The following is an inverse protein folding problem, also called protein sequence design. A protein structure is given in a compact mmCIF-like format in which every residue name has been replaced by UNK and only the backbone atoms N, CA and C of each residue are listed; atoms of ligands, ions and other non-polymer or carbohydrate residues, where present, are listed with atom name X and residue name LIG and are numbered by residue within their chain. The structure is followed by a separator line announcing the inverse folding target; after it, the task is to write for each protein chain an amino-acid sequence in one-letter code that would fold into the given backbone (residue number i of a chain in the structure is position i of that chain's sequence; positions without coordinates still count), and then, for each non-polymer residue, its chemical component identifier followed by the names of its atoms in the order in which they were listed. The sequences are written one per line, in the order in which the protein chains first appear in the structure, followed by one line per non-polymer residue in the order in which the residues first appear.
data_IF_300977027922
#
_entry.id   IF_300977027922
#
_cell.length_a   1.000
_cell.length_b   1.000
_cell.length_c   1.000
_cell.angle_alpha   90.00
_cell.angle_beta   90.00
_cell.angle_gamma   90.00
#
_symmetry.space_group_name_H-M   'P 1'
#
loop_
_entity.id
_entity.type
_entity.pdbx_description
1 polymer ?
#
# COMPACT_ATOMS: atom_id res chain seq x y z
N UNK A 1 12.91 33.96 80.99
CA UNK A 1 12.20 33.87 80.04
C UNK A 1 13.10 34.04 78.92
N UNK A 2 13.40 32.55 78.43
CA UNK A 2 13.86 32.23 77.05
C UNK A 2 13.39 32.29 76.16
N UNK A 3 12.45 32.75 75.21
CA UNK A 3 11.58 32.53 74.29
C UNK A 3 12.34 31.37 72.76
N UNK A 4 12.26 30.51 73.05
CA UNK A 4 12.93 29.51 71.79
C UNK A 4 12.18 29.56 70.78
N UNK A 5 12.41 30.56 69.26
CA UNK A 5 11.41 30.11 67.99
C UNK A 5 12.29 29.22 67.39
N UNK A 6 11.78 27.75 67.00
CA UNK A 6 12.25 26.91 66.08
C UNK A 6 11.66 27.48 64.71
N UNK A 7 13.21 27.48 63.84
CA UNK A 7 12.16 27.99 62.30
C UNK A 7 12.41 26.74 61.30
N UNK A 8 11.40 26.68 60.89
CA UNK A 8 11.14 25.54 60.36
C UNK A 8 11.91 24.72 59.04
N UNK A 9 12.68 23.95 59.39
CA UNK A 9 13.31 23.02 58.22
C UNK A 9 12.50 22.94 57.12
N UNK A 10 12.73 23.49 55.48
CA UNK A 10 11.69 22.85 54.72
C UNK A 10 12.59 21.88 53.94
N UNK A 11 11.55 20.75 54.36
CA UNK A 11 12.02 19.42 53.36
C UNK A 11 12.74 19.17 52.38
N UNK A 12 13.92 19.34 51.82
CA UNK A 12 14.17 19.51 50.33
C UNK A 12 14.14 18.29 49.80
N UNK A 13 13.92 16.74 50.40
CA UNK A 13 14.43 15.81 50.36
C UNK A 13 13.26 15.08 49.28
N UNK A 14 11.94 15.35 49.01
CA UNK A 14 11.36 14.70 48.75
C UNK A 14 11.10 15.15 47.13
N UNK A 15 11.12 16.39 46.74
CA UNK A 15 11.31 16.96 45.45
C UNK A 15 12.27 16.49 44.28
N UNK A 16 13.37 16.01 45.08
CA UNK A 16 14.49 15.58 44.36
C UNK A 16 14.43 14.41 43.36
N UNK A 17 13.61 13.36 44.06
CA UNK A 17 13.08 12.38 43.51
C UNK A 17 11.84 12.05 42.48
N UNK A 18 11.18 13.04 42.89
CA UNK A 18 9.82 12.91 41.99
C UNK A 18 10.42 13.77 40.76
N UNK A 19 11.04 14.48 40.90
CA UNK A 19 11.65 15.02 39.41
C UNK A 19 12.41 14.38 38.69
N UNK A 20 13.58 13.38 39.08
CA UNK A 20 14.11 12.23 38.51
C UNK A 20 13.08 11.54 37.75
N UNK A 21 12.53 10.92 38.56
CA UNK A 21 11.19 10.03 38.08
C UNK A 21 10.75 10.54 36.83
N UNK A 22 10.04 11.74 36.79
CA UNK A 22 9.55 12.39 35.79
C UNK A 22 10.14 12.81 34.43
N UNK A 23 11.57 12.86 34.43
CA UNK A 23 12.52 13.12 33.90
C UNK A 23 12.46 11.66 32.63
N UNK A 24 12.52 10.43 34.00
CA UNK A 24 13.14 8.85 33.02
C UNK A 24 11.83 8.87 32.45
N UNK A 25 10.28 8.79 32.75
CA UNK A 25 9.34 8.68 32.07
C UNK A 25 9.40 9.63 30.90
N UNK A 26 9.58 10.49 31.22
CA UNK A 26 9.56 11.53 29.51
C UNK A 26 9.96 11.03 28.53
N UNK A 27 11.92 10.47 29.01
CA UNK A 27 12.49 10.15 28.31
C UNK A 27 12.16 8.67 27.28
N UNK A 28 11.34 8.09 28.12
CA UNK A 28 11.10 6.67 27.91
C UNK A 28 10.12 6.65 26.57
N UNK A 29 8.99 8.05 27.48
CA UNK A 29 8.05 7.96 26.24
C UNK A 29 8.37 8.78 25.04
N UNK A 30 9.51 9.50 24.99
CA UNK A 30 10.09 10.17 24.02
C UNK A 30 11.32 9.02 22.89
N UNK A 31 11.41 8.04 23.56
CA UNK A 31 11.84 7.15 22.95
C UNK A 31 11.23 6.41 21.90
N UNK A 32 9.96 5.94 22.72
CA UNK A 32 9.43 5.33 22.67
C UNK A 32 8.17 5.95 21.41
N UNK A 33 8.15 7.39 21.05
CA UNK A 33 7.37 7.52 20.35
C UNK A 33 7.78 8.54 19.29
N UNK A 34 8.91 9.38 19.65
CA UNK A 34 9.44 9.92 18.57
C UNK A 34 10.33 9.04 17.42
N UNK A 35 10.66 7.93 17.06
CA UNK A 35 10.60 7.67 16.00
C UNK A 35 9.42 7.09 15.31
N UNK A 36 8.51 7.34 15.93
CA UNK A 36 6.87 6.67 15.33
C UNK A 36 6.45 8.33 14.69
N UNK A 37 7.40 8.87 14.99
CA UNK A 37 6.78 10.28 14.50
C UNK A 37 8.01 10.74 13.50
N UNK A 38 8.78 10.55 13.25
CA UNK A 38 10.20 11.07 12.54
C UNK A 38 10.53 10.12 11.53
N UNK A 39 10.07 8.78 11.38
CA UNK A 39 10.22 8.11 10.23
C UNK A 39 9.57 8.02 8.82
N UNK A 40 9.83 8.49 7.79
CA UNK A 40 9.28 8.11 6.79
C UNK A 40 8.87 6.93 6.39
N UNK A 41 7.84 6.75 6.05
CA UNK A 41 7.40 4.95 6.04
C UNK A 41 7.99 4.82 4.73
N UNK A 42 8.55 2.81 5.35
CA UNK A 42 9.38 1.81 4.49
C UNK A 42 8.57 2.04 2.86
N UNK A 43 8.97 1.75 2.27
CA UNK A 43 8.26 0.82 1.14
C UNK A 43 7.30 -0.10 0.69
N UNK A 44 7.43 -0.80 1.74
CA UNK A 44 6.34 -1.87 2.39
C UNK A 44 5.25 -1.10 3.07
N UNK A 45 5.60 -0.29 3.82
CA UNK A 45 4.44 0.22 4.64
C UNK A 45 3.82 1.14 3.18
N UNK A 46 4.18 1.66 2.67
CA UNK A 46 3.77 2.38 1.46
C UNK A 46 2.56 1.75 0.52
N UNK A 47 3.22 0.04 0.49
CA UNK A 47 2.45 -0.59 -0.29
C UNK A 47 0.82 -0.68 0.79
N UNK A 48 1.38 -1.36 1.88
CA UNK A 48 0.22 -1.53 2.88
C UNK A 48 -0.77 -0.40 2.80
N UNK A 49 -0.15 0.86 2.61
CA UNK A 49 -1.30 2.31 3.02
C UNK A 49 -2.24 2.47 1.50
N UNK A 50 -1.46 1.98 0.98
CA UNK A 50 -2.08 2.69 -0.57
C UNK A 50 -2.55 1.26 -1.84
N UNK A 51 -2.46 -0.44 -1.38
CA UNK A 51 -3.00 -1.10 -2.02
C UNK A 51 -3.87 -1.47 -1.33
N UNK A 52 -4.95 -1.39 -2.43
CA UNK A 52 -6.51 -1.56 -2.68
C UNK A 52 -7.11 -2.44 -3.86
N UNK A 53 -7.96 -3.68 -3.89
CA UNK A 53 -7.73 -5.08 -4.49
C UNK A 53 -8.70 -3.63 -5.72
N UNK A 54 -8.53 -3.77 -7.02
CA UNK A 54 -8.97 -3.13 -8.02
C UNK A 54 -10.62 -3.67 -8.56
N UNK A 55 -11.60 -2.80 -8.66
CA UNK A 55 -12.81 -2.96 -8.36
C UNK A 55 -13.32 -3.65 -9.58
N UNK A 56 -14.09 -4.47 -9.75
CA UNK A 56 -14.43 -5.57 -10.88
C UNK A 56 -15.03 -4.62 -11.87
N UNK A 57 -14.51 -3.99 -13.44
CA UNK A 57 -15.36 -2.94 -14.29
C UNK A 57 -15.72 -3.61 -15.60
N UNK A 58 -15.44 -5.00 -15.73
CA UNK A 58 -15.49 -5.75 -16.64
C UNK A 58 -17.02 -5.43 -17.45
N UNK A 59 -18.29 -5.36 -16.55
CA UNK A 59 -19.45 -4.91 -17.65
C UNK A 59 -19.51 -3.75 -17.80
N UNK A 60 -18.27 -2.81 -17.71
CA UNK A 60 -18.01 -1.33 -18.53
C UNK A 60 -17.37 -1.37 -19.49
N UNK A 61 -16.87 -2.34 -19.69
CA UNK A 61 -15.75 -2.34 -20.68
C UNK A 61 -15.66 -3.64 -21.94
N UNK A 62 -16.86 -4.29 -21.78
CA UNK A 62 -17.13 -5.73 -22.18
C UNK A 62 -18.48 -5.81 -22.64
N UNK A 63 -18.84 -5.34 -23.88
CA UNK A 63 -20.41 -5.08 -24.21
C UNK A 63 -20.90 -6.97 -24.88
N UNK A 64 -21.36 -7.99 -23.98
CA UNK A 64 -22.48 -8.95 -24.82
C UNK A 64 -21.38 -9.60 -24.98
N UNK A 65 -20.06 -10.07 -25.30
CA UNK A 65 -19.44 -11.14 -26.44
C UNK A 65 -19.26 -12.39 -25.64
N UNK A 66 -18.95 -13.00 -26.51
CA UNK A 66 -18.95 -14.65 -25.90
C UNK A 66 -17.53 -15.18 -24.61
N UNK A 67 -16.84 -14.26 -25.15
CA UNK A 67 -14.92 -13.68 -24.72
C UNK A 67 -15.27 -13.23 -22.92
N UNK A 68 -16.77 -12.46 -23.03
CA UNK A 68 -16.99 -12.69 -21.52
C UNK A 68 -17.74 -13.40 -20.85
N UNK A 69 -17.50 -14.96 -21.78
CA UNK A 69 -18.30 -15.95 -21.16
C UNK A 69 -17.52 -16.76 -20.70
N UNK A 70 -16.09 -16.71 -21.04
CA UNK A 70 -15.22 -18.06 -21.39
C UNK A 70 -14.83 -17.01 -19.80
N UNK A 71 -14.24 -16.11 -19.43
CA UNK A 71 -13.69 -15.73 -18.02
C UNK A 71 -14.64 -15.42 -17.28
N UNK A 72 -16.00 -15.90 -17.07
CA UNK A 72 -16.89 -15.19 -16.23
C UNK A 72 -16.76 -15.88 -14.81
N UNK A 73 -16.44 -17.10 -15.03
CA UNK A 73 -16.53 -17.79 -14.06
C UNK A 73 -14.60 -17.37 -12.76
N UNK A 74 -13.81 -16.59 -13.54
CA UNK A 74 -12.70 -16.64 -13.06
C UNK A 74 -13.32 -14.60 -12.29
N UNK A 75 -13.97 -14.34 -13.29
CA UNK A 75 -14.34 -13.07 -12.75
C UNK A 75 -15.57 -12.86 -11.54
N UNK A 76 -15.92 -14.39 -11.73
CA UNK A 76 -17.07 -14.12 -10.18
C UNK A 76 -16.18 -14.34 -8.98
N UNK A 77 -15.42 -15.34 -8.86
CA UNK A 77 -14.28 -15.75 -8.00
C UNK A 77 -13.79 -14.56 -7.35
N UNK A 78 -13.50 -13.80 -8.76
CA UNK A 78 -12.73 -12.35 -7.92
C UNK A 78 -13.23 -11.10 -6.91
N UNK A 79 -15.03 -11.38 -7.31
CA UNK A 79 -15.84 -10.47 -6.89
C UNK A 79 -16.25 -11.08 -5.64
N UNK A 80 -16.49 -12.43 -5.36
CA UNK A 80 -15.99 -13.03 -4.30
C UNK A 80 -15.28 -13.33 -2.75
N UNK A 81 -13.72 -12.33 -3.91
CA UNK A 81 -12.92 -12.34 -3.11
C UNK A 81 -11.82 -13.56 -2.85
N UNK A 82 -12.19 -14.28 -3.79
CA UNK A 82 -11.79 -15.93 -3.82
C UNK A 82 -10.11 -15.68 -5.18
N UNK A 83 -9.20 -14.94 -4.84
CA UNK A 83 -8.21 -14.59 -5.66
C UNK A 83 -7.31 -16.44 -6.21
N UNK A 84 -7.68 -17.11 -5.50
CA UNK A 84 -7.01 -18.08 -5.33
C UNK A 84 -7.29 -18.50 -6.74
N UNK A 85 -8.65 -18.96 -6.31
CA UNK A 85 -9.44 -19.86 -7.82
C UNK A 85 -9.70 -18.92 -8.62
N UNK A 86 -10.07 -17.24 -8.55
CA UNK A 86 -10.00 -16.44 -9.95
C UNK A 86 -8.44 -16.85 -10.36
N UNK A 87 -7.25 -16.57 -9.82
CA UNK A 87 -5.70 -16.50 -10.86
C UNK A 87 -5.87 -17.72 -11.64
N UNK A 88 -5.98 -18.65 -10.74
CA UNK A 88 -6.10 -20.30 -11.49
C UNK A 88 -7.05 -20.32 -12.83
N UNK A 89 -8.59 -19.61 -12.97
CA UNK A 89 -9.42 -19.38 -13.91
C UNK A 89 -8.80 -18.48 -14.70
N UNK A 90 -8.10 -17.55 -14.76
CA UNK A 90 -7.98 -16.63 -15.65
C UNK A 90 -6.70 -17.59 -16.40
N UNK A 91 -5.31 -17.75 -15.37
CA UNK A 91 -4.71 -18.92 -16.19
C UNK A 91 -5.28 -19.58 -17.21
N UNK A 92 -5.81 -20.22 -16.81
CA UNK A 92 -6.85 -21.59 -18.05
C UNK A 92 -7.38 -20.75 -19.26
N UNK A 93 -8.19 -19.40 -19.09
CA UNK A 93 -9.12 -18.83 -19.99
C UNK A 93 -8.22 -17.67 -20.65
N UNK A 94 -7.10 -16.96 -20.31
CA UNK A 94 -6.80 -16.02 -20.38
C UNK A 94 -5.94 -15.81 -22.36
N UNK A 95 -5.62 -16.82 -22.85
CA UNK A 95 -5.27 -17.05 -24.12
C UNK A 95 -6.18 -17.05 -25.28
N UNK A 96 -7.82 -17.41 -24.85
CA UNK A 96 -8.78 -17.81 -25.36
C UNK A 96 -9.41 -16.53 -25.74
N UNK A 97 -9.28 -15.70 -24.55
CA UNK A 97 -10.12 -14.62 -24.46
C UNK A 97 -9.45 -13.45 -25.29
N UNK A 98 -10.51 -12.80 -26.08
CA UNK A 98 -10.32 -11.39 -26.91
C UNK A 98 -10.24 -10.06 -25.73
N UNK A 99 -10.42 -10.53 -24.67
CA UNK A 99 -9.74 -9.26 -23.55
C UNK A 99 -9.06 -10.10 -22.74
N UNK A 100 -8.00 -10.35 -23.51
CA UNK A 100 -6.87 -11.37 -22.99
C UNK A 100 -6.11 -10.06 -21.55
N UNK A 101 -5.70 -9.05 -22.37
CA UNK A 101 -4.97 -7.95 -21.33
C UNK A 101 -6.16 -7.48 -20.22
N UNK A 102 -7.19 -7.71 -20.02
CA UNK A 102 -7.92 -7.07 -19.37
C UNK A 102 -7.54 -8.10 -17.77
N UNK A 103 -8.17 -9.77 -18.44
CA UNK A 103 -8.11 -10.79 -17.49
C UNK A 103 -6.73 -10.73 -17.09
N UNK A 104 -5.57 -10.39 -17.82
CA UNK A 104 -4.33 -10.69 -17.46
C UNK A 104 -3.86 -9.59 -16.50
N UNK A 105 -4.51 -7.99 -16.22
CA UNK A 105 -4.26 -7.18 -15.52
C UNK A 105 -5.77 -8.09 -14.32
N UNK A 106 -6.50 -8.56 -14.39
CA UNK A 106 -6.71 -8.88 -12.75
C UNK A 106 -6.29 -9.90 -12.34
N UNK A 107 -5.64 -10.80 -12.98
CA UNK A 107 -4.90 -12.16 -12.90
C UNK A 107 -3.41 -11.39 -11.81
N UNK A 108 -3.14 -10.15 -12.38
CA UNK A 108 -2.01 -9.66 -11.87
C UNK A 108 -2.57 -9.11 -10.54
N UNK A 109 -3.78 -8.50 -10.56
CA UNK A 109 -4.01 -7.83 -9.13
C UNK A 109 -4.39 -9.24 -7.67
N UNK A 110 -5.01 -10.36 -8.26
CA UNK A 110 -4.96 -11.66 -7.59
C UNK A 110 -3.39 -12.05 -7.13
N UNK A 111 -2.73 -12.06 -7.72
CA UNK A 111 -1.35 -12.01 -7.57
C UNK A 111 -0.71 -11.27 -6.66
N UNK A 112 -1.35 -9.71 -6.67
CA UNK A 112 -1.00 -9.04 -5.27
C UNK A 112 -1.87 -9.32 -4.17
N UNK A 113 -2.88 -9.99 -4.27
CA UNK A 113 -3.77 -9.88 -3.22
C UNK A 113 -2.94 -11.85 -2.03
N UNK A 114 -2.91 -12.23 -3.44
CA UNK A 114 -1.97 -14.00 -3.04
C UNK A 114 -0.69 -13.41 -2.18
N UNK A 115 0.12 -12.37 -3.10
CA UNK A 115 1.25 -12.39 -1.91
C UNK A 115 2.64 -12.80 -3.18
N UNK A 116 2.23 -12.90 -4.68
CA UNK A 116 2.78 -13.64 -5.36
C UNK A 116 3.30 -12.34 -6.26
N UNK A 117 4.12 -11.88 -5.65
CA UNK A 117 4.86 -10.92 -6.12
C UNK A 117 5.28 -10.33 -7.77
N UNK A 118 6.23 -11.68 -7.66
CA UNK A 118 7.25 -11.46 -9.27
C UNK A 118 5.74 -11.86 -10.43
N UNK A 119 5.11 -12.87 -9.73
CA UNK A 119 4.06 -12.82 -11.24
C UNK A 119 3.14 -11.72 -10.95
N UNK A 120 2.81 -11.21 -10.46
CA UNK A 120 2.06 -9.99 -10.11
C UNK A 120 2.69 -9.00 -11.38
N UNK A 121 4.17 -8.92 -10.94
CA UNK A 121 5.34 -7.82 -11.52
C UNK A 121 4.94 -8.29 -12.94
N UNK A 122 5.43 -9.17 -13.56
CA UNK A 122 5.13 -9.84 -14.96
C UNK A 122 3.65 -9.41 -15.39
N UNK A 123 2.74 -10.39 -14.81
CA UNK A 123 1.43 -9.96 -15.51
C UNK A 123 1.36 -8.31 -15.74
N UNK A 124 1.45 -7.30 -14.79
CA UNK A 124 0.77 -5.94 -14.85
C UNK A 124 1.85 -5.68 -15.99
N UNK A 125 3.42 -5.89 -16.23
CA UNK A 125 4.08 -5.19 -16.95
C UNK A 125 3.75 -5.27 -18.12
N UNK A 126 3.07 -6.64 -18.94
CA UNK A 126 2.80 -6.60 -20.25
C UNK A 126 1.58 -5.88 -20.07
N UNK A 127 0.81 -5.31 -19.22
CA UNK A 127 -0.76 -4.49 -19.60
C UNK A 127 -0.14 -3.36 -19.56
N UNK A 128 1.04 -2.67 -18.29
CA UNK A 128 1.57 -1.14 -18.55
C UNK A 128 1.99 -1.11 -19.75
N UNK A 129 2.49 -1.24 -20.08
CA UNK A 129 3.38 -0.84 -21.93
C UNK A 129 2.45 -1.45 -23.43
N UNK A 130 1.60 -1.92 -23.01
CA UNK A 130 0.37 -2.36 -23.98
C UNK A 130 -0.24 -0.78 -24.34
N UNK A 131 -0.53 -0.61 -25.56
CA UNK A 131 -1.71 0.09 -26.08
C UNK A 131 -3.31 -0.15 -25.43
N UNK A 132 -3.73 -0.38 -24.02
CA UNK A 132 -4.68 -0.77 -23.43
C UNK A 132 -5.35 0.01 -22.78
N UNK A 133 -6.35 0.46 -22.58
CA UNK A 133 -7.33 1.33 -21.68
C UNK A 133 -6.92 0.37 -20.08
N UNK A 134 -6.55 -0.17 -20.26
CA UNK A 134 -5.98 -0.80 -18.44
C UNK A 134 -4.37 -0.93 -18.12
N UNK A 135 -4.02 0.23 -19.37
CA UNK A 135 -2.15 0.22 -19.33
C UNK A 135 -1.72 1.43 -17.60
N UNK A 136 -2.54 2.60 -17.80
CA UNK A 136 -2.61 3.19 -16.92
C UNK A 136 -3.03 3.10 -15.09
N UNK A 137 -4.00 1.69 -15.39
CA UNK A 137 -4.71 1.09 -13.99
C UNK A 137 -3.17 0.11 -13.45
N UNK A 138 -2.84 -0.54 -14.76
CA UNK A 138 -1.47 -1.31 -14.45
C UNK A 138 -0.46 -0.75 -14.01
N UNK A 139 -0.13 0.33 -14.64
CA UNK A 139 1.23 1.01 -14.15
C UNK A 139 0.71 1.39 -12.78
N UNK A 140 0.20 1.65 -12.00
CA UNK A 140 -0.39 1.91 -10.59
C UNK A 140 -0.17 0.90 -9.82
N UNK A 141 -0.50 -0.53 -10.29
CA UNK A 141 -0.51 -1.76 -9.40
C UNK A 141 1.10 -2.36 -9.29
N UNK A 142 1.50 -2.12 -10.65
CA UNK A 142 2.57 -2.42 -10.96
C UNK A 142 3.62 -1.45 -10.01
N UNK A 143 3.54 -0.65 -9.95
CA UNK A 143 4.10 0.44 -9.02
C UNK A 143 4.20 0.44 -7.10
N UNK A 144 3.19 -0.48 -6.96
CA UNK A 144 3.12 -0.83 -5.61
C UNK A 144 3.35 -2.52 -5.96
N UNK A 145 3.57 -3.41 -6.77
CA UNK A 145 4.37 -4.30 -6.64
C UNK A 145 5.97 -3.90 -6.68
N UNK A 146 6.10 -3.24 -7.32
CA UNK A 146 7.96 -2.67 -6.93
C UNK A 146 8.43 -1.90 -5.90
N UNK A 147 6.81 -1.05 -4.83
CA UNK A 147 7.18 -1.07 -3.77
C UNK A 147 7.36 -1.60 -2.71
N UNK A 148 6.58 -3.28 -2.99
CA UNK A 148 6.11 -4.08 -2.14
C UNK A 148 7.83 -5.14 -2.51
N UNK A 149 8.58 -5.16 -3.60
CA UNK A 149 9.57 -5.95 -3.57
C UNK A 149 10.87 -4.79 -3.30
N UNK A 150 10.50 -4.14 -3.16
CA UNK A 150 11.99 -2.96 -2.85
C UNK A 150 12.42 -2.28 -3.79
N UNK A 151 11.82 -2.35 -4.92
CA UNK A 151 12.22 -1.94 -6.46
C UNK A 151 12.44 0.18 -6.32
N UNK A 152 12.71 0.67 -5.79
CA UNK A 152 11.54 1.44 -5.35
C UNK A 152 12.25 2.62 -6.54
N UNK A 153 13.37 3.17 -7.34
CA UNK A 153 13.69 3.21 -8.54
C UNK A 153 12.91 2.86 -9.33
N UNK A 154 12.10 1.91 -9.63
CA UNK A 154 10.59 1.77 -11.17
C UNK A 154 9.61 1.76 -10.32
N UNK A 155 9.48 1.94 -9.09
CA UNK A 155 8.08 2.24 -8.73
C UNK A 155 8.07 4.07 -8.81
N UNK A 156 9.23 4.69 -8.20
CA UNK A 156 9.44 6.29 -8.53
C UNK A 156 8.64 6.38 -10.40
N UNK A 157 9.35 5.66 -11.14
CA UNK A 157 9.08 6.20 -12.45
C UNK A 157 8.02 5.68 -12.70
N UNK A 158 7.30 4.76 -12.87
CA UNK A 158 6.09 4.95 -12.91
C UNK A 158 4.91 5.28 -12.10
N UNK A 159 5.35 5.67 -11.18
CA UNK A 159 4.19 6.95 -10.03
C UNK A 159 4.40 8.55 -11.01
N UNK A 160 5.58 8.91 -11.66
CA UNK A 160 5.45 10.11 -12.18
C UNK A 160 4.80 9.96 -13.53
N UNK A 161 4.40 8.66 -14.12
CA UNK A 161 3.56 8.55 -14.97
C UNK A 161 2.28 8.22 -15.24
N UNK A 162 1.87 7.79 -13.75
CA UNK A 162 0.58 7.81 -12.89
C UNK A 162 -0.16 9.16 -13.18
N UNK A 163 -0.28 10.06 -14.21
CA UNK A 163 -0.69 11.45 -14.23
C UNK A 163 -1.68 11.69 -14.29
N UNK A 164 -2.91 10.41 -14.41
CA UNK A 164 -4.38 11.23 -15.07
C UNK A 164 -5.15 11.88 -13.90
N UNK A 165 -5.95 12.68 -13.99
CA UNK A 165 -6.54 13.61 -12.94
C UNK A 165 -8.03 12.76 -12.46
N UNK A 166 -7.06 11.69 -11.25
CA UNK A 166 -8.22 10.54 -10.82
C UNK A 166 -7.99 10.85 -8.72
N UNK A 167 -8.40 10.31 -7.95
CA UNK A 167 -8.25 10.34 -6.76
C UNK A 167 -6.74 9.23 -6.33
N UNK A 168 -6.64 8.20 -7.60
CA UNK A 168 -5.62 7.43 -7.70
C UNK A 168 -4.05 8.13 -8.41
N UNK A 169 -4.13 9.49 -8.93
CA UNK A 169 -3.07 10.33 -9.09
C UNK A 169 -2.50 11.23 -7.65
N UNK A 170 -3.60 11.82 -6.79
CA UNK A 170 -3.61 12.07 -5.65
C UNK A 170 -2.91 11.25 -4.75
N UNK A 171 -2.92 9.90 -4.33
CA UNK A 171 -2.40 9.08 -4.02
C UNK A 171 -0.98 8.94 -4.54
N UNK A 172 -0.56 8.80 -5.58
CA UNK A 172 0.58 8.71 -6.44
C UNK A 172 1.67 9.84 -6.11
N UNK A 173 1.25 10.84 -6.40
CA UNK A 173 1.72 12.00 -5.90
C UNK A 173 2.06 11.99 -4.19
N UNK A 174 1.25 11.62 -3.30
CA UNK A 174 1.96 11.58 -1.97
C UNK A 174 2.84 10.68 -1.60
N UNK A 175 2.68 9.16 -2.48
CA UNK A 175 3.64 8.37 -2.59
C UNK A 175 4.79 8.90 -2.45
N UNK A 176 5.09 9.59 -4.22
CA UNK A 176 6.33 9.79 -4.75
C UNK A 176 6.98 10.89 -4.29
N UNK A 177 6.55 11.95 -3.09
CA UNK A 177 6.68 12.61 -2.41
C UNK A 177 7.31 11.73 -0.96
N UNK A 178 7.04 10.87 -0.74
CA UNK A 178 7.04 10.32 0.61
C UNK A 178 8.31 9.26 0.64
N UNK A 179 8.60 8.97 -0.71
CA UNK A 179 9.78 8.28 -1.15
C UNK A 179 11.39 8.89 -1.62
N UNK A 180 10.93 10.46 -1.30
CA UNK A 180 12.01 11.04 -0.78
C UNK A 180 12.80 12.02 -1.76
N UNK A 181 11.76 12.51 -2.41
CA UNK A 181 12.64 14.45 -3.19
C UNK A 181 11.53 15.18 -2.69
#
# INVERSE_FOLDING_TARGET
LKTNKSVPEIRQGKIRWTLAVAVSVAAIFAFIFIPAITTNPTSEQLFTMNFEIAPNRLNQIARGSISKQISAPAYQAYDQGDYWQAAQLFEKTMDESAYRLTDLFYLGNCYLALGEWEKAINALKEVAYSPHSMAENAKWYLSLAYLRTGEIEKARDLLKEVAAPTDRAKKAKKIFRQLGL
#
